data_IF_319096096578
#
_entry.id   IF_319096096578
#
_cell.length_a   1.000
_cell.length_b   1.000
_cell.length_c   1.000
_cell.angle_alpha   90.00
_cell.angle_beta   90.00
_cell.angle_gamma   90.00
#
_symmetry.space_group_name_H-M   'P 1'
#
loop_
_entity.id
_entity.type
_entity.pdbx_description
1 polymer ?
#
# COMPACT_ATOMS: atom_id res chain seq x y z
N UNK A 1 -65.12 -30.47 -9.61
CA UNK A 1 -65.44 -28.63 -10.14
C UNK A 1 -64.32 -27.73 -9.60
N UNK A 2 -63.04 -28.18 -8.95
CA UNK A 2 -61.66 -27.60 -8.01
C UNK A 2 -60.50 -27.76 -8.52
N UNK A 3 -60.72 -28.66 -9.74
CA UNK A 3 -59.43 -28.99 -10.75
C UNK A 3 -59.06 -28.07 -12.06
N UNK A 4 -60.23 -27.57 -12.58
CA UNK A 4 -60.35 -26.43 -13.33
C UNK A 4 -59.71 -25.33 -13.58
N UNK A 5 -60.35 -24.54 -12.30
CA UNK A 5 -60.03 -23.62 -11.46
C UNK A 5 -58.35 -22.78 -11.60
N UNK A 6 -57.32 -24.17 -11.08
CA UNK A 6 -55.91 -24.13 -10.73
C UNK A 6 -55.10 -23.32 -12.31
N UNK A 7 -55.71 -25.06 -13.07
CA UNK A 7 -54.94 -24.72 -14.59
C UNK A 7 -54.83 -23.42 -15.26
N UNK A 8 -56.14 -22.07 -14.78
CA UNK A 8 -56.45 -21.46 -15.79
C UNK A 8 -55.21 -20.21 -14.73
N UNK A 9 -55.36 -20.24 -13.76
CA UNK A 9 -54.47 -19.47 -12.89
C UNK A 9 -52.98 -19.18 -13.50
N UNK A 10 -52.53 -20.50 -13.53
CA UNK A 10 -51.29 -20.67 -13.70
C UNK A 10 -50.69 -19.83 -14.89
N UNK A 11 -51.85 -20.44 -16.02
CA UNK A 11 -51.46 -19.99 -17.60
C UNK A 11 -51.14 -18.13 -17.58
N UNK A 12 -51.87 -17.52 -16.71
CA UNK A 12 -52.75 -15.95 -16.50
C UNK A 12 -50.79 -15.54 -15.95
N UNK A 13 -50.31 -16.42 -14.94
CA UNK A 13 -48.94 -16.03 -14.13
C UNK A 13 -47.80 -16.17 -15.20
N UNK A 14 -47.74 -16.95 -16.04
CA UNK A 14 -47.02 -17.80 -17.15
C UNK A 14 -46.96 -16.73 -18.03
N UNK A 15 -47.85 -16.26 -18.46
CA UNK A 15 -48.05 -14.76 -19.58
C UNK A 15 -47.68 -13.65 -19.16
N UNK A 16 -47.62 -13.32 -18.04
CA UNK A 16 -47.28 -11.79 -17.46
C UNK A 16 -45.29 -11.88 -17.14
N UNK A 17 -45.08 -13.41 -16.67
CA UNK A 17 -43.87 -13.00 -16.93
C UNK A 17 -42.83 -13.19 -18.23
N UNK A 18 -43.01 -13.54 -19.21
CA UNK A 18 -42.45 -13.47 -20.64
C UNK A 18 -42.79 -12.04 -20.97
N UNK A 19 -43.72 -11.42 -20.60
CA UNK A 19 -43.70 -10.06 -21.50
C UNK A 19 -42.93 -9.24 -20.65
N UNK A 20 -42.28 -9.39 -19.69
CA UNK A 20 -41.38 -8.34 -18.77
C UNK A 20 -39.91 -8.49 -19.12
N UNK A 21 -39.71 -9.65 -19.59
CA UNK A 21 -38.39 -9.97 -20.04
C UNK A 21 -38.01 -9.39 -21.55
N UNK A 22 -39.05 -8.62 -22.40
CA UNK A 22 -38.60 -8.46 -23.51
C UNK A 22 -38.81 -6.89 -24.14
N UNK A 23 -38.46 -5.90 -23.18
CA UNK A 23 -37.72 -4.81 -23.13
C UNK A 23 -36.57 -4.07 -22.49
N UNK A 24 -35.70 -5.01 -22.53
CA UNK A 24 -34.16 -3.90 -21.89
C UNK A 24 -33.31 -4.77 -22.78
N UNK A 25 -33.45 -4.18 -24.21
CA UNK A 25 -32.14 -4.20 -25.13
C UNK A 25 -32.28 -3.14 -25.85
N UNK A 26 -32.11 -1.93 -24.77
CA UNK A 26 -31.46 -0.48 -25.23
C UNK A 26 -29.66 -0.78 -25.13
N UNK A 27 -28.71 -0.92 -26.07
CA UNK A 27 -27.44 -0.40 -25.73
C UNK A 27 -27.68 1.25 -25.37
N UNK A 28 -27.65 1.10 -23.83
CA UNK A 28 -27.15 2.16 -23.52
C UNK A 28 -25.61 1.79 -23.15
N UNK A 29 -24.44 2.18 -24.07
CA UNK A 29 -23.54 2.14 -22.86
C UNK A 29 -23.20 2.81 -21.94
N UNK A 30 -22.62 1.87 -20.99
CA UNK A 30 -22.45 2.07 -19.50
C UNK A 30 -22.50 3.69 -19.47
N UNK A 31 -23.24 4.78 -18.96
CA UNK A 31 -22.53 5.99 -18.19
C UNK A 31 -21.43 5.47 -17.39
N UNK A 32 -20.49 6.13 -17.68
CA UNK A 32 -19.40 6.09 -16.35
C UNK A 32 -19.99 7.02 -15.27
N UNK A 33 -20.56 6.19 -14.47
CA UNK A 33 -20.93 7.02 -13.33
C UNK A 33 -20.13 7.60 -12.92
N UNK A 34 -19.55 9.02 -12.78
CA UNK A 34 -19.03 9.37 -12.37
C UNK A 34 -19.33 9.28 -10.42
N UNK A 35 -18.10 8.45 -9.92
CA UNK A 35 -17.76 7.85 -8.66
C UNK A 35 -17.95 9.14 -7.83
N UNK A 36 -18.55 8.65 -6.78
CA UNK A 36 -18.85 9.68 -5.43
C UNK A 36 -17.22 10.34 -4.99
N UNK A 37 -16.00 9.78 -5.83
CA UNK A 37 -14.77 9.93 -5.43
C UNK A 37 -14.09 11.28 -6.76
N UNK A 38 -14.93 10.62 -7.24
CA UNK A 38 -14.27 11.43 -8.84
C UNK A 38 -13.75 12.99 -8.84
N UNK A 39 -14.36 13.58 -7.84
CA UNK A 39 -13.63 14.96 -8.19
C UNK A 39 -12.31 15.05 -6.77
N UNK A 40 -11.87 14.32 -5.95
CA UNK A 40 -10.97 14.00 -4.99
C UNK A 40 -9.79 13.23 -5.57
N UNK A 41 -8.76 13.34 -5.28
CA UNK A 41 -7.06 13.21 -5.92
C UNK A 41 -6.83 12.42 -4.63
N UNK A 42 -6.82 12.42 -3.38
CA UNK A 42 -6.23 11.86 -2.30
C UNK A 42 -6.82 11.64 -0.91
N UNK A 43 -6.66 10.88 -0.65
CA UNK A 43 -7.24 9.98 0.79
C UNK A 43 -6.14 10.29 1.76
N UNK A 44 -5.97 10.62 3.04
CA UNK A 44 -4.94 11.10 3.79
C UNK A 44 -5.45 10.45 5.20
N UNK A 45 -4.57 10.16 5.55
CA UNK A 45 -4.85 9.32 7.17
C UNK A 45 -3.88 9.76 8.34
N UNK A 46 -3.87 10.05 9.23
CA UNK A 46 -3.19 10.59 10.25
C UNK A 46 -3.72 9.89 11.35
N UNK A 47 -3.34 8.83 12.06
CA UNK A 47 -3.35 8.12 13.33
C UNK A 47 -2.43 9.08 14.58
N UNK A 48 -2.86 9.06 15.68
CA UNK A 48 -2.12 9.29 17.06
C UNK A 48 -2.79 8.77 18.29
N UNK A 49 -2.15 8.54 18.92
CA UNK A 49 -2.42 7.62 19.92
C UNK A 49 -1.83 8.67 21.24
N UNK A 50 -3.04 8.97 21.93
CA UNK A 50 -3.05 10.24 22.92
C UNK A 50 -2.46 9.60 23.98
N UNK A 51 -0.95 9.82 24.60
CA UNK A 51 -0.67 10.06 25.61
C UNK A 51 -1.03 10.54 27.11
N UNK A 52 -1.69 9.91 27.47
CA UNK A 52 -2.23 10.68 29.33
C UNK A 52 -3.57 9.49 29.84
N UNK A 53 -3.12 7.54 29.83
CA UNK A 53 -3.83 7.20 30.77
C UNK A 53 -5.11 7.30 30.20
N UNK A 54 -5.75 7.70 29.20
CA UNK A 54 -6.71 7.40 28.23
C UNK A 54 -6.40 6.34 27.24
N UNK A 55 -7.09 5.46 26.29
CA UNK A 55 -6.72 4.78 25.57
C UNK A 55 -7.66 5.10 24.22
N UNK A 56 -7.77 6.06 24.21
CA UNK A 56 -8.69 6.86 22.94
C UNK A 56 -7.86 7.38 21.82
N UNK A 57 -7.23 6.25 21.12
CA UNK A 57 -6.63 6.21 19.64
C UNK A 57 -7.69 7.24 18.66
N UNK A 58 -7.07 8.25 18.39
CA UNK A 58 -7.88 9.13 17.54
C UNK A 58 -7.26 8.97 15.48
N UNK A 59 -8.12 8.68 14.92
CA UNK A 59 -7.27 8.66 13.24
C UNK A 59 -8.01 9.73 12.70
N UNK A 60 -7.18 10.64 12.07
CA UNK A 60 -8.00 12.10 10.92
C UNK A 60 -7.92 11.58 9.49
N UNK A 61 -9.19 11.20 8.95
CA UNK A 61 -9.18 11.01 7.42
C UNK A 61 -9.20 11.83 6.72
N UNK A 62 -8.48 12.48 5.59
CA UNK A 62 -9.42 13.75 4.94
C UNK A 62 -9.41 13.37 3.67
N UNK A 63 -10.49 13.43 2.68
CA UNK A 63 -10.49 13.53 1.11
C UNK A 63 -9.80 15.47 0.82
N UNK A 64 -9.15 15.24 -0.48
CA UNK A 64 -8.97 16.29 -0.54
C UNK A 64 -8.88 16.00 -2.07
N UNK A 65 -9.88 17.23 -2.52
CA UNK A 65 -10.06 17.46 -4.33
C UNK A 65 -8.95 17.95 -4.95
N UNK A 66 -8.97 18.41 -6.27
CA UNK A 66 -7.93 18.88 -7.39
C UNK A 66 -7.68 20.03 -6.88
N UNK A 67 -8.25 21.20 -6.08
CA UNK A 67 -8.14 22.39 -5.68
C UNK A 67 -7.92 22.62 -4.49
N UNK A 68 -7.78 21.32 -3.82
CA UNK A 68 -6.99 21.18 -2.34
C UNK A 68 -8.04 21.45 -1.06
N UNK A 69 -9.39 21.42 -1.51
CA UNK A 69 -10.39 21.22 -0.88
C UNK A 69 -10.69 20.12 -0.03
N UNK A 70 -11.00 20.57 1.35
CA UNK A 70 -10.32 19.00 2.39
C UNK A 70 -12.18 18.72 2.93
N UNK A 71 -11.74 17.56 2.82
CA UNK A 71 -12.93 16.84 3.90
C UNK A 71 -12.56 15.91 4.32
N UNK A 72 -12.69 16.32 5.99
CA UNK A 72 -12.11 15.53 7.56
C UNK A 72 -13.52 14.87 7.97
N UNK A 73 -12.98 13.11 8.13
CA UNK A 73 -13.54 12.76 9.35
C UNK A 73 -12.71 12.25 10.30
N UNK A 74 -13.13 12.63 11.73
CA UNK A 74 -12.53 12.33 13.23
C UNK A 74 -13.25 11.24 13.59
N UNK A 75 -12.22 9.93 13.96
CA UNK A 75 -12.35 8.59 14.05
C UNK A 75 -11.88 8.47 15.17
N UNK A 76 -12.51 8.38 16.19
CA UNK A 76 -12.32 8.01 17.21
C UNK A 76 -12.10 6.31 17.99
N UNK A 77 -11.62 6.08 18.29
CA UNK A 77 -11.30 4.65 18.77
C UNK A 77 -10.89 3.94 17.79
N UNK A 78 -10.57 4.57 16.27
CA UNK A 78 -9.77 3.79 15.21
C UNK A 78 -8.28 4.28 14.70
N UNK A 79 -7.40 3.22 14.74
CA UNK A 79 -6.39 3.36 14.51
C UNK A 79 -5.58 3.07 12.81
N UNK A 80 -5.99 4.09 11.85
CA UNK A 80 -6.22 3.60 10.52
C UNK A 80 -4.81 3.45 10.15
N UNK A 81 -4.17 2.62 9.53
CA UNK A 81 -2.63 2.38 8.69
C UNK A 81 -2.82 2.13 7.73
N UNK A 82 -3.39 1.65 7.28
CA UNK A 82 -3.53 1.25 5.91
C UNK A 82 -4.97 2.29 4.84
N UNK A 83 -4.56 2.70 3.76
CA UNK A 83 -6.13 3.11 2.85
C UNK A 83 -5.18 2.61 1.53
N UNK A 84 -6.74 1.99 0.78
CA UNK A 84 -6.92 1.08 -0.40
C UNK A 84 -8.00 1.32 -1.12
N UNK A 85 -8.01 1.54 -2.28
CA UNK A 85 -9.32 1.67 -3.78
C UNK A 85 -9.39 0.37 -3.70
N UNK A 86 -10.74 -0.55 -4.16
CA UNK A 86 -11.06 -0.98 -4.65
C UNK A 86 -12.27 -0.64 -5.57
N UNK A 87 -12.48 -0.25 -7.06
CA UNK A 87 -13.19 0.09 -7.53
C UNK A 87 -13.36 1.55 -7.36
N UNK A 88 -14.84 1.67 -7.13
CA UNK A 88 -15.37 2.67 -6.11
C UNK A 88 -15.55 2.84 -4.47
N UNK A 89 -14.55 2.18 -3.98
CA UNK A 89 -14.54 1.76 -2.80
C UNK A 89 -13.99 2.01 -2.33
N UNK A 90 -13.13 3.00 -0.75
CA UNK A 90 -12.00 3.24 -0.63
C UNK A 90 -12.19 2.65 0.93
N UNK A 91 -10.89 1.53 1.15
CA UNK A 91 -11.17 0.74 2.40
C UNK A 91 -9.57 1.31 2.92
N UNK A 92 -10.48 1.52 4.52
CA UNK A 92 -9.81 2.00 5.88
C UNK A 92 -9.63 1.15 7.00
N UNK A 93 -8.26 0.27 6.78
CA UNK A 93 -7.70 -1.04 7.74
C UNK A 93 -7.36 -0.29 8.78
N UNK A 94 -7.86 -0.36 9.64
CA UNK A 94 -7.54 -0.44 11.36
C UNK A 94 -5.96 -1.60 11.76
N UNK A 95 -5.49 -1.03 12.36
CA UNK A 95 -4.44 -1.60 13.11
C UNK A 95 -5.22 -2.37 14.13
N UNK A 96 -4.57 -3.82 14.66
CA UNK A 96 -5.32 -4.64 15.69
C UNK A 96 -6.21 -5.16 15.55
N UNK A 97 -7.28 -5.20 16.22
CA UNK A 97 -8.53 -6.00 16.87
C UNK A 97 -9.93 -4.87 16.43
N UNK A 98 -9.53 -3.70 16.27
CA UNK A 98 -10.80 -2.47 15.58
C UNK A 98 -11.44 -3.02 14.15
N UNK A 99 -12.31 -2.83 13.69
CA UNK A 99 -12.84 -2.98 12.54
C UNK A 99 -12.52 -2.30 11.45
N UNK A 100 -12.58 -2.73 10.40
CA UNK A 100 -12.08 -1.78 9.28
C UNK A 100 -13.18 -1.02 8.64
N UNK A 101 -13.15 0.12 7.90
CA UNK A 101 -14.15 0.84 7.73
C UNK A 101 -14.04 1.17 5.90
N UNK A 102 -15.30 1.34 5.74
CA UNK A 102 -15.11 1.14 3.50
C UNK A 102 -16.19 2.40 3.85
N UNK A 103 -15.36 3.47 2.99
CA UNK A 103 -16.41 4.50 1.86
C UNK A 103 -16.71 4.52 0.85
N UNK A 104 -18.06 4.78 0.81
CA UNK A 104 -18.87 4.60 -0.50
C UNK A 104 -18.66 5.96 -1.10
N UNK A 105 -18.64 6.67 -0.42
CA UNK A 105 -18.67 8.53 -0.50
C UNK A 105 -17.56 9.29 0.08
N UNK A 106 -16.94 10.34 -0.22
CA UNK A 106 -16.73 10.87 1.19
C UNK A 106 -17.13 11.16 2.50
N UNK A 107 -18.54 10.94 2.62
CA UNK A 107 -19.64 11.76 3.21
C UNK A 107 -19.76 10.68 3.93
N UNK A 108 -20.13 9.19 3.38
CA UNK A 108 -20.42 7.69 4.07
C UNK A 108 -19.34 7.14 4.31
N UNK A 109 -19.42 6.23 5.32
CA UNK A 109 -18.95 4.56 5.25
C UNK A 109 -19.47 4.22 6.16
N UNK A 110 -19.45 2.43 6.36
CA UNK A 110 -19.89 1.57 6.51
C UNK A 110 -18.52 0.40 7.51
N UNK A 111 -19.16 0.24 8.59
CA UNK A 111 -17.98 -0.51 9.46
C UNK A 111 -18.29 -1.56 8.82
N UNK A 112 -17.03 -2.30 8.19
CA UNK A 112 -16.74 -3.29 7.51
C UNK A 112 -16.56 -4.73 8.95
N UNK A 113 -16.65 -5.69 8.76
CA UNK A 113 -16.54 -6.81 10.25
C UNK A 113 -15.17 -7.20 9.86
N UNK A 114 -14.53 -6.84 11.12
CA UNK A 114 -12.96 -7.47 11.26
C UNK A 114 -12.97 -8.81 10.79
N UNK A 115 -14.13 -9.49 11.22
CA UNK A 115 -14.27 -10.98 11.11
C UNK A 115 -13.99 -11.41 9.26
N UNK A 116 -12.71 -11.73 9.51
CA UNK A 116 -12.11 -12.85 7.92
C UNK A 116 -12.77 -14.02 8.42
N UNK A 117 -13.91 -14.60 7.76
CA UNK A 117 -13.99 -16.12 7.03
C UNK A 117 -12.86 -16.40 7.11
N UNK A 118 -12.80 -17.77 8.42
CA UNK A 118 -11.34 -18.51 8.16
C UNK A 118 -9.92 -18.08 9.16
N UNK A 119 -10.16 -17.16 9.77
CA UNK A 119 -9.12 -16.67 10.76
C UNK A 119 -9.23 -17.01 11.81
N UNK A 120 -8.87 -18.10 12.58
CA UNK A 120 -8.76 -18.09 13.95
C UNK A 120 -7.99 -17.01 14.78
N UNK A 121 -8.14 -15.75 14.30
CA UNK A 121 -7.43 -14.54 14.90
C UNK A 121 -8.41 -13.83 15.96
N UNK A 122 -7.92 -13.80 16.88
CA UNK A 122 -9.02 -12.56 17.81
C UNK A 122 -8.37 -10.75 17.38
N UNK A 123 -6.55 -10.75 16.74
CA UNK A 123 -6.26 -9.71 16.64
C UNK A 123 -5.31 -9.69 15.15
N UNK A 124 -5.52 -8.77 14.31
CA UNK A 124 -4.45 -8.97 13.21
C UNK A 124 -4.70 -7.51 12.90
N UNK A 125 -3.18 -6.88 11.94
CA UNK A 125 -3.35 -5.48 11.06
C UNK A 125 -3.16 -5.78 9.92
N UNK A 126 -3.70 -5.32 8.84
CA UNK A 126 -2.96 -5.31 7.27
C UNK A 126 -1.84 -4.70 7.22
N UNK A 127 -0.32 -5.14 6.91
CA UNK A 127 0.08 -4.35 6.75
C UNK A 127 0.49 -3.55 5.21
N UNK A 128 0.00 -4.54 4.47
CA UNK A 128 -0.15 -3.65 3.37
C UNK A 128 -1.45 -4.26 2.45
N UNK A 129 -1.78 -3.12 1.65
CA UNK A 129 -2.72 -3.73 0.46
C UNK A 129 -2.73 -3.12 -0.96
N UNK A 130 -2.51 -3.80 -1.93
CA UNK A 130 -2.56 -3.68 -2.88
C UNK A 130 -3.32 -4.33 -4.00
N UNK A 131 -3.26 -3.86 -5.58
CA UNK A 131 -4.28 -4.30 -6.30
C UNK A 131 -3.60 -5.59 -7.11
N UNK A 132 -4.22 -6.16 -6.94
CA UNK A 132 -4.29 -7.77 -7.94
C UNK A 132 -4.74 -7.97 -9.15
N UNK A 133 -4.66 -8.85 -9.46
CA UNK A 133 -5.33 -8.97 -10.92
C UNK A 133 -6.99 -9.61 -10.97
N UNK A 134 -7.41 -9.59 -9.80
CA UNK A 134 -8.73 -10.27 -9.58
C UNK A 134 -9.63 -9.80 -8.19
N UNK A 135 -8.82 -8.88 -7.38
CA UNK A 135 -9.31 -8.23 -6.51
C UNK A 135 -7.88 -7.58 -5.00
N UNK A 136 -8.08 -7.25 -4.17
CA UNK A 136 -6.93 -6.83 -3.50
C UNK A 136 -6.08 -8.17 -2.73
N UNK A 137 -5.08 -7.68 -2.87
CA UNK A 137 -4.19 -8.74 -2.28
C UNK A 137 -4.04 -7.71 -0.82
N UNK A 138 -4.08 -8.15 0.29
CA UNK A 138 -3.74 -7.96 2.11
C UNK A 138 -3.08 -8.77 2.38
N UNK A 139 -1.93 -7.73 2.91
CA UNK A 139 -0.76 -8.72 3.54
C UNK A 139 -1.55 -8.33 5.37
N UNK A 140 -1.15 -9.84 6.13
CA UNK A 140 -1.85 -9.72 7.35
C UNK A 140 -0.88 -10.23 8.37
N UNK A 141 -0.47 -9.31 9.31
CA UNK A 141 0.23 -9.84 10.40
C UNK A 141 -0.58 -10.01 11.66
N UNK A 142 -0.43 -11.00 12.41
CA UNK A 142 -0.83 -11.30 13.88
C UNK A 142 0.20 -11.21 14.76
N UNK A 143 -0.15 -10.78 15.75
CA UNK A 143 0.41 -10.71 17.37
C UNK A 143 0.00 -12.35 17.82
N UNK A 144 0.84 -13.78 17.39
CA UNK A 144 0.37 -14.28 18.42
C UNK A 144 0.91 -14.30 19.66
N UNK A 145 0.20 -14.26 20.96
CA UNK A 145 0.49 -14.33 22.24
C UNK A 145 1.84 -15.28 23.22
N UNK A 146 2.12 -15.56 22.25
CA UNK A 146 3.64 -15.97 22.39
C UNK A 146 5.14 -15.29 22.32
N UNK A 147 5.19 -14.48 23.16
CA UNK A 147 6.34 -13.69 23.30
C UNK A 147 7.31 -13.45 22.00
N UNK A 148 7.01 -12.47 21.05
CA UNK A 148 7.89 -12.21 20.10
C UNK A 148 7.83 -12.55 18.77
N UNK A 149 6.66 -13.50 18.55
CA UNK A 149 6.99 -13.98 16.97
C UNK A 149 5.51 -13.49 16.49
N UNK A 150 5.74 -12.54 15.18
CA UNK A 150 4.99 -11.81 14.25
C UNK A 150 5.13 -13.26 13.10
N UNK A 151 3.48 -13.40 13.02
CA UNK A 151 2.85 -14.33 12.35
C UNK A 151 2.07 -13.41 11.05
N UNK A 152 2.27 -14.02 9.59
CA UNK A 152 1.91 -13.23 8.99
C UNK A 152 1.29 -14.48 7.61
N UNK A 153 0.44 -13.95 6.83
CA UNK A 153 -0.46 -14.66 6.28
C UNK A 153 -1.01 -13.42 5.06
N UNK A 154 -1.13 -13.70 3.42
CA UNK A 154 -1.91 -13.07 2.54
C UNK A 154 -3.14 -13.51 2.58
N UNK A 155 -4.15 -12.68 2.14
CA UNK A 155 -5.23 -12.63 1.94
C UNK A 155 -5.20 -12.68 0.42
N UNK A 156 -5.91 -13.07 -0.87
CA UNK A 156 -5.76 -12.80 -2.20
C UNK A 156 -7.37 -13.38 -2.71
N UNK A 157 -7.08 -12.97 -4.17
CA UNK A 157 -8.24 -13.78 -4.70
C UNK A 157 -7.86 -15.05 -5.40
N UNK A 158 -8.11 -15.89 -5.75
CA UNK A 158 -6.71 -17.30 -6.37
C UNK A 158 -7.55 -17.56 -7.77
N UNK A 159 -7.65 -17.92 -8.76
CA UNK A 159 -8.12 -18.11 -10.23
C UNK A 159 -8.86 -18.90 -10.40
N UNK A 160 -10.16 -19.34 -9.55
CA UNK A 160 -10.96 -19.58 -9.28
C UNK A 160 -11.94 -18.93 -8.73
N UNK A 161 -11.70 -17.65 -8.24
CA UNK A 161 -12.16 -16.29 -7.95
C UNK A 161 -12.73 -16.56 -6.69
N UNK A 162 -11.93 -17.38 -5.48
CA UNK A 162 -12.15 -17.56 -4.18
C UNK A 162 -11.22 -16.41 -3.26
N UNK A 163 -11.84 -15.98 -2.93
CA UNK A 163 -11.01 -15.64 -1.55
C UNK A 163 -10.14 -16.92 -0.85
N UNK A 164 -9.00 -16.24 -0.71
CA UNK A 164 -8.18 -17.78 -0.07
C UNK A 164 -7.06 -16.80 0.96
N UNK A 165 -6.77 -17.80 2.10
CA UNK A 165 -5.51 -17.63 2.70
C UNK A 165 -4.78 -18.31 2.65
N UNK A 166 -3.14 -17.46 2.53
CA UNK A 166 -2.17 -18.32 2.20
C UNK A 166 -1.36 -19.02 3.47
N UNK A 167 -0.66 -19.78 3.68
CA UNK A 167 -0.20 -20.47 5.06
C UNK A 167 0.22 -19.42 6.11
N UNK A 168 1.00 -19.60 6.94
CA UNK A 168 1.41 -18.95 7.88
C UNK A 168 2.89 -18.59 7.73
N UNK A 169 3.41 -17.55 7.58
CA UNK A 169 4.75 -17.23 7.73
C UNK A 169 5.01 -16.67 9.25
N UNK A 170 6.86 -17.10 9.54
CA UNK A 170 6.87 -16.27 10.89
C UNK A 170 7.83 -15.01 10.60
N UNK A 171 7.15 -14.19 9.61
CA UNK A 171 7.85 -12.97 9.06
C UNK A 171 6.60 -11.75 9.59
N UNK A 172 7.22 -10.47 9.43
CA UNK A 172 6.25 -9.47 9.80
C UNK A 172 6.40 -9.49 7.57
N UNK A 173 5.30 -8.91 7.16
CA UNK A 173 5.14 -8.92 5.62
C UNK A 173 5.43 -7.78 5.48
N UNK A 174 6.01 -7.28 4.53
CA UNK A 174 6.09 -5.75 4.10
C UNK A 174 4.96 -5.00 2.66
N UNK A 175 6.10 -5.02 1.53
CA UNK A 175 5.32 -4.58 0.47
C UNK A 175 5.03 -5.81 -0.82
N UNK A 176 3.59 -5.77 -0.99
CA UNK A 176 3.26 -7.24 -2.37
C UNK A 176 2.94 -6.86 -3.43
N UNK A 177 3.19 -7.33 -4.37
CA UNK A 177 2.68 -7.08 -5.46
C UNK A 177 2.28 -8.39 -6.29
N UNK A 178 1.71 -8.50 -6.96
CA UNK A 178 1.17 -10.23 -7.76
C UNK A 178 1.66 -10.15 -9.42
N UNK A 179 2.27 -10.48 -9.65
CA UNK A 179 2.81 -10.97 -11.36
C UNK A 179 2.55 -12.40 -11.59
N UNK A 180 2.01 -12.90 -12.86
CA UNK A 180 1.45 -14.10 -13.32
C UNK A 180 1.66 -15.05 -12.38
N UNK A 181 0.12 -15.20 -11.79
CA UNK A 181 -0.46 -15.75 -10.87
C UNK A 181 0.55 -16.28 -9.34
N UNK A 182 1.78 -14.87 -9.33
CA UNK A 182 2.46 -15.17 -7.71
C UNK A 182 2.69 -14.45 -7.61
N UNK A 183 2.84 -14.12 -6.36
CA UNK A 183 2.58 -12.79 -4.81
C UNK A 183 3.61 -12.76 -4.28
N UNK A 184 4.75 -11.40 -4.89
CA UNK A 184 5.83 -11.22 -4.45
C UNK A 184 5.96 -10.45 -3.64
N UNK A 185 6.37 -10.86 -2.06
CA UNK A 185 6.56 -10.09 -1.36
C UNK A 185 8.09 -9.78 -0.34
N UNK A 186 8.21 -8.54 0.46
CA UNK A 186 9.13 -8.82 0.88
C UNK A 186 8.81 -8.90 2.92
N UNK A 187 9.54 -9.72 3.78
CA UNK A 187 9.73 -9.87 4.95
C UNK A 187 10.67 -9.98 5.48
N UNK A 188 10.41 -9.64 7.07
CA UNK A 188 11.26 -9.31 7.91
C UNK A 188 10.95 -10.23 8.98
N UNK A 189 12.48 -11.68 9.50
CA UNK A 189 12.00 -11.98 10.51
C UNK A 189 12.46 -11.29 11.55
N UNK A 190 11.69 -11.28 12.76
CA UNK A 190 11.98 -10.67 14.37
C UNK A 190 13.23 -11.26 15.20
N UNK A 191 13.07 -12.53 14.46
CA UNK A 191 13.73 -13.64 15.89
C UNK A 191 15.09 -13.57 14.92
N UNK A 192 15.16 -13.91 13.70
CA UNK A 192 16.57 -14.06 12.75
C UNK A 192 17.24 -12.82 12.71
N UNK A 193 16.33 -11.76 12.70
CA UNK A 193 16.53 -10.57 12.51
C UNK A 193 17.11 -10.44 10.70
N UNK A 194 16.74 -10.94 9.83
CA UNK A 194 16.98 -11.24 8.83
C UNK A 194 16.03 -10.60 7.79
N UNK A 195 16.29 -10.26 6.55
CA UNK A 195 15.10 -9.81 5.65
C UNK A 195 14.84 -10.88 4.48
N UNK A 196 14.21 -11.67 3.90
CA UNK A 196 13.30 -11.93 3.27
C UNK A 196 12.70 -11.49 2.00
N UNK A 197 12.81 -12.15 0.81
CA UNK A 197 12.08 -12.06 -0.59
C UNK A 197 11.25 -13.31 -0.98
N UNK A 198 10.60 -13.02 -0.78
CA UNK A 198 9.43 -14.24 -1.65
C UNK A 198 8.48 -14.07 -2.08
N UNK A 199 8.03 -15.40 -2.45
CA UNK A 199 6.58 -15.04 -3.27
C UNK A 199 5.68 -16.40 -2.72
N UNK A 200 4.54 -16.06 -3.34
CA UNK A 200 3.59 -16.96 -3.04
C UNK A 200 2.97 -17.54 -4.14
N UNK A 201 2.78 -18.82 -4.68
CA UNK A 201 2.83 -19.48 -5.54
C UNK A 201 0.95 -19.93 -5.25
N UNK A 202 0.35 -18.72 -6.51
CA UNK A 202 -1.56 -19.00 -5.69
C UNK A 202 -2.29 -20.30 -6.27
N UNK A 203 -1.53 -21.46 -7.20
CA UNK A 203 -1.87 -22.79 -7.51
C UNK A 203 -1.78 -23.56 -6.73
N UNK A 204 -0.28 -23.42 -6.37
CA UNK A 204 0.37 -24.74 -5.22
C UNK A 204 -0.59 -23.88 -3.62
N UNK A 205 -0.54 -22.43 -3.24
CA UNK A 205 -0.39 -21.37 -1.97
C UNK A 205 -0.03 -22.57 -0.97
N UNK A 206 1.73 -22.01 -1.67
CA UNK A 206 2.56 -22.18 -0.76
C UNK A 206 3.26 -21.06 -1.39
N UNK A 207 4.43 -20.63 0.05
CA UNK A 207 5.03 -19.66 -0.24
C UNK A 207 6.97 -20.62 -0.48
N UNK A 208 7.36 -19.97 -1.38
CA UNK A 208 8.64 -19.84 -1.73
C UNK A 208 9.74 -18.52 -1.46
N UNK A 209 11.46 -18.91 -1.11
CA UNK A 209 11.92 -17.98 -1.05
C UNK A 209 12.90 -17.71 -2.59
N UNK A 210 12.62 -16.86 -2.47
CA UNK A 210 14.07 -16.14 -3.90
C UNK A 210 14.98 -16.63 -2.87
N UNK A 211 16.18 -16.78 -3.98
CA UNK A 211 17.61 -17.17 -3.70
C UNK A 211 18.68 -16.12 -4.14
N UNK A 212 18.81 -15.17 -3.02
CA UNK A 212 19.75 -14.25 -3.22
C UNK A 212 21.12 -14.17 -2.48
N UNK A 213 22.03 -13.84 -2.79
CA UNK A 213 23.27 -14.12 -2.87
C UNK A 213 23.75 -14.12 -1.45
N UNK A 214 22.94 -11.81 -0.89
CA UNK A 214 23.58 -11.98 0.23
C UNK A 214 21.89 -11.69 0.59
N UNK A 215 21.20 -12.37 1.17
CA UNK A 215 19.59 -11.37 1.70
C UNK A 215 19.90 -10.81 3.16
N UNK A 216 20.83 -10.66 4.24
CA UNK A 216 20.91 -10.36 5.20
C UNK A 216 21.44 -8.81 5.07
N UNK A 217 21.62 -8.68 3.82
CA UNK A 217 22.21 -7.11 3.47
C UNK A 217 21.56 -5.77 3.04
N UNK A 218 20.35 -6.39 2.91
CA UNK A 218 19.26 -5.86 2.21
C UNK A 218 17.85 -5.20 3.08
N UNK A 219 17.68 -4.15 3.37
CA UNK A 219 16.36 -3.73 3.91
C UNK A 219 15.67 -3.13 2.83
N UNK A 220 14.65 -3.61 2.24
CA UNK A 220 13.68 -3.80 1.41
C UNK A 220 13.14 -2.22 1.48
N UNK A 221 13.53 -1.45 0.89
CA UNK A 221 12.38 -0.48 0.71
C UNK A 221 11.51 -0.13 -0.03
N UNK A 222 11.97 -0.05 -1.00
CA UNK A 222 10.60 -0.47 -2.61
C UNK A 222 10.58 -1.78 -3.43
N UNK A 223 9.30 -2.19 -3.57
CA UNK A 223 8.79 -2.95 -4.34
C UNK A 223 8.00 -2.76 -5.72
N UNK A 224 8.75 -3.20 -6.75
CA UNK A 224 8.35 -2.21 -7.79
C UNK A 224 8.16 -3.47 -9.61
N UNK A 225 7.00 -3.00 -10.33
CA UNK A 225 7.02 -3.78 -11.01
C UNK A 225 7.41 -2.72 -12.58
N UNK A 226 8.38 -3.33 -13.04
CA UNK A 226 9.21 -2.54 -14.54
C UNK A 226 9.56 -3.47 -15.59
N UNK A 227 9.01 -3.16 -16.71
CA UNK A 227 8.75 -4.39 -17.51
C UNK A 227 8.99 -5.63 -17.84
N UNK A 228 7.72 -5.60 -16.92
CA UNK A 228 7.30 -7.30 -16.34
C UNK A 228 8.23 -8.00 -14.88
N UNK A 229 9.70 -7.32 -14.94
CA UNK A 229 10.14 -7.77 -13.29
C UNK A 229 10.12 -7.02 -12.21
N UNK A 230 10.40 -7.94 -11.16
CA UNK A 230 9.99 -7.58 -9.59
C UNK A 230 11.29 -6.94 -9.44
N UNK A 231 11.40 -5.75 -9.20
CA UNK A 231 12.35 -5.18 -8.66
C UNK A 231 12.51 -4.69 -7.27
N UNK A 232 13.65 -4.85 -6.48
CA UNK A 232 13.65 -4.83 -5.36
C UNK A 232 14.73 -3.12 -5.56
N UNK A 233 14.39 -2.29 -4.65
CA UNK A 233 15.47 -1.39 -4.19
C UNK A 233 15.96 -1.61 -2.14
N UNK A 234 16.95 -1.32 -1.72
CA UNK A 234 17.19 -1.91 -0.77
C UNK A 234 18.23 -0.63 0.43
N UNK A 235 17.91 -0.54 1.64
CA UNK A 235 18.71 0.09 1.84
C UNK A 235 19.92 -0.71 3.01
N UNK A 236 21.05 -0.36 3.16
CA UNK A 236 21.79 -1.71 4.12
C UNK A 236 21.04 -2.01 5.02
N UNK A 237 20.79 -3.27 5.57
CA UNK A 237 20.60 -3.97 6.98
C UNK A 237 21.59 -4.12 7.79
N UNK A 238 21.35 -3.87 8.62
CA UNK A 238 22.45 -4.20 10.37
C UNK A 238 21.68 -4.57 11.04
N UNK A 239 21.54 -6.40 10.85
CA UNK A 239 21.48 -6.70 11.56
C UNK A 239 21.89 -6.89 13.25
N UNK A 240 21.25 -7.04 14.13
CA UNK A 240 21.92 -7.18 15.63
C UNK A 240 23.19 -7.66 16.67
N UNK A 241 22.80 -9.05 15.40
CA UNK A 241 24.02 -10.01 15.03
C UNK A 241 25.60 -9.80 14.96
N UNK A 242 25.26 -8.27 13.80
CA UNK A 242 26.40 -8.28 12.88
C UNK A 242 27.60 -7.63 14.05
N UNK A 243 28.47 -7.90 13.90
CA UNK A 243 30.11 -7.30 14.35
C UNK A 243 30.16 -5.78 13.63
N UNK A 244 31.27 -5.39 14.19
CA UNK A 244 31.49 -4.03 13.36
C UNK A 244 32.30 -4.40 12.17
N UNK A 245 33.30 -5.22 11.65
CA UNK A 245 33.81 -5.32 9.97
C UNK A 245 32.29 -5.83 9.16
N UNK A 246 31.26 -6.58 9.95
CA UNK A 246 30.22 -6.53 8.94
C UNK A 246 29.43 -4.90 8.81
N UNK A 247 29.23 -4.47 9.91
CA UNK A 247 28.40 -3.50 9.76
C UNK A 247 29.18 -2.39 8.63
N UNK A 248 31.06 -2.19 8.95
CA UNK A 248 30.83 -1.36 8.35
C UNK A 248 31.16 -1.85 6.70
N UNK A 249 31.44 -3.36 6.45
CA UNK A 249 31.42 -3.88 4.96
C UNK A 249 30.18 -3.94 4.61
N UNK A 250 29.02 -3.42 5.02
CA UNK A 250 27.21 -2.97 4.58
C UNK A 250 27.35 -1.59 4.56
N UNK A 251 28.07 -1.14 5.18
CA UNK A 251 27.84 0.48 5.06
C UNK A 251 27.90 1.39 4.01
N UNK A 252 27.07 1.87 3.62
CA UNK A 252 27.39 2.38 2.12
C UNK A 252 26.37 1.79 0.99
N UNK A 253 26.14 0.56 1.43
CA UNK A 253 26.36 -0.53 0.08
C UNK A 253 24.44 -0.77 -0.22
N UNK A 254 23.48 0.08 -1.04
CA UNK A 254 22.54 -0.41 -1.55
C UNK A 254 22.22 -1.24 -2.63
N UNK A 255 21.04 -2.51 -2.10
CA UNK A 255 21.05 -3.29 -2.70
C UNK A 255 20.17 -3.50 -3.96
N UNK A 256 20.22 -3.40 -5.61
CA UNK A 256 19.57 -3.61 -6.21
C UNK A 256 19.36 -5.50 -6.44
N UNK A 257 17.42 -5.43 -6.65
CA UNK A 257 17.36 -6.57 -7.17
C UNK A 257 16.24 -7.10 -7.82
N UNK A 258 16.75 -7.60 -9.01
CA UNK A 258 15.46 -7.85 -10.54
C UNK A 258 15.49 -9.40 -10.74
N UNK A 259 13.91 -9.66 -10.69
CA UNK A 259 13.29 -11.40 -10.42
C UNK A 259 12.89 -11.38 -11.85
N UNK A 260 12.98 -12.05 -12.63
CA UNK A 260 12.01 -12.43 -13.68
C UNK A 260 10.62 -13.54 -13.19
N UNK A 261 9.53 -12.91 -13.43
CA UNK A 261 8.75 -13.51 -12.34
C UNK A 261 8.00 -14.80 -12.53
N UNK A 262 8.79 -15.52 -14.20
CA UNK A 262 8.51 -16.70 -15.35
C UNK A 262 10.04 -17.82 -14.00
N UNK A 263 10.94 -17.15 -14.68
CA UNK A 263 12.41 -18.41 -14.37
C UNK A 263 12.26 -18.35 -13.18
N UNK A 264 12.00 -17.03 -12.08
CA UNK A 264 12.32 -16.59 -10.97
C UNK A 264 13.68 -16.59 -10.85
N UNK A 265 14.34 -16.31 -11.68
CA UNK A 265 16.06 -16.43 -11.68
C UNK A 265 15.99 -14.61 -11.09
N UNK A 266 16.94 -14.52 -9.81
CA UNK A 266 17.13 -12.95 -9.16
C UNK A 266 19.03 -12.37 -9.94
N UNK A 267 18.81 -10.95 -10.06
CA UNK A 267 20.04 -10.68 -10.63
C UNK A 267 19.87 -9.84 -9.37
N UNK A 268 21.37 -9.61 -8.84
CA UNK A 268 21.76 -8.52 -7.80
C UNK A 268 22.76 -7.56 -8.50
N UNK A 269 22.89 -6.57 -7.55
CA UNK A 269 23.80 -5.58 -7.93
C UNK A 269 23.55 -4.65 -6.68
N UNK A 270 24.92 -4.42 -6.58
CA UNK A 270 25.04 -3.10 -5.24
C UNK A 270 25.59 -1.86 -5.87
N UNK A 271 25.64 -0.80 -5.26
CA UNK A 271 25.61 0.52 -5.68
C UNK A 271 25.76 1.19 -4.29
N UNK A 272 26.77 1.86 -4.78
CA UNK A 272 27.53 2.87 -3.19
C UNK A 272 26.80 3.91 -3.13
N UNK A 273 26.37 3.83 -2.15
CA UNK A 273 25.39 4.89 -1.04
C UNK A 273 24.98 5.09 -0.18
N UNK A 274 24.99 5.88 0.96
CA UNK A 274 24.35 5.44 2.55
C UNK A 274 23.27 5.19 2.17
N UNK A 275 22.11 5.79 1.96
CA UNK A 275 20.73 5.38 1.81
C UNK A 275 19.69 5.75 0.79
N UNK A 276 18.86 5.06 0.20
CA UNK A 276 17.99 5.50 -0.66
C UNK A 276 16.35 6.26 -0.14
N UNK A 277 15.99 7.37 -0.54
CA UNK A 277 14.92 8.54 -0.19
C UNK A 277 13.53 7.77 -0.72
N UNK A 278 13.59 7.24 -1.72
CA UNK A 278 12.87 6.62 -2.65
C UNK A 278 12.92 6.10 -3.90
N UNK A 279 12.07 5.05 -4.28
CA UNK A 279 12.35 4.52 -5.40
C UNK A 279 10.73 4.42 -6.40
N UNK A 280 10.60 4.49 -7.51
CA UNK A 280 9.15 4.29 -8.49
C UNK A 280 9.55 3.97 -9.72
N UNK A 281 9.07 3.80 -10.56
CA UNK A 281 8.55 3.16 -12.06
C UNK A 281 9.27 4.59 -13.01
N UNK A 282 9.72 4.36 -13.69
CA UNK A 282 9.89 5.39 -14.77
C UNK A 282 9.82 5.01 -16.32
N UNK A 283 8.64 5.22 -17.12
CA UNK A 283 8.74 4.90 -18.98
C UNK A 283 9.02 3.27 -18.32
N UNK A 284 10.03 2.52 -18.90
CA UNK A 284 10.26 1.10 -19.23
C UNK A 284 11.47 0.78 -18.06
N UNK A 285 12.03 1.93 -17.48
CA UNK A 285 13.05 2.09 -16.15
C UNK A 285 12.45 2.03 -14.82
N UNK A 286 13.20 2.07 -13.71
CA UNK A 286 12.99 2.69 -12.43
C UNK A 286 14.50 3.51 -12.46
N UNK A 287 13.77 5.07 -11.21
CA UNK A 287 14.72 5.91 -10.93
C UNK A 287 14.55 5.30 -9.13
N UNK A 288 15.75 5.89 -8.73
CA UNK A 288 15.76 5.93 -7.16
C UNK A 288 16.39 7.28 -6.99
N UNK A 289 16.27 8.17 -5.64
CA UNK A 289 16.83 8.88 -5.32
C UNK A 289 17.90 8.39 -3.70
N UNK A 290 19.05 9.20 -3.74
CA UNK A 290 19.67 8.33 -2.55
C UNK A 290 19.89 10.26 -1.63
N UNK A 291 20.75 9.34 -0.29
CA UNK A 291 21.10 10.53 0.49
C UNK A 291 22.19 11.21 0.06
N UNK A 292 23.03 11.25 -0.80
CA UNK A 292 24.13 11.79 -1.70
C UNK A 292 23.75 12.69 -2.67
N UNK A 293 22.35 13.00 -2.70
CA UNK A 293 22.03 13.84 -3.51
C UNK A 293 21.92 13.37 -5.30
N UNK A 294 21.64 11.74 -5.43
CA UNK A 294 22.02 11.69 -7.09
C UNK A 294 20.51 11.08 -7.06
N UNK A 295 19.52 11.39 -8.58
CA UNK A 295 18.73 10.49 -9.21
C UNK A 295 19.40 9.56 -9.84
N UNK A 296 19.68 8.16 -10.16
CA UNK A 296 19.43 7.24 -10.74
C UNK A 296 18.90 6.60 -11.05
N UNK A 297 18.85 6.68 -12.72
CA UNK A 297 17.72 5.56 -13.71
C UNK A 297 18.27 4.52 -14.33
N UNK A 298 17.71 2.78 -13.82
CA UNK A 298 18.01 1.88 -14.09
C UNK A 298 16.91 0.73 -14.82
N UNK A 299 17.75 0.55 -16.13
CA UNK A 299 17.28 -0.55 -16.69
C UNK A 299 16.54 -2.14 -15.91
N UNK A 300 15.39 -2.79 -16.28
CA UNK A 300 15.05 -3.94 -15.45
C UNK A 300 16.00 -4.69 -15.13
N UNK A 301 16.89 -4.93 -15.91
CA UNK A 301 18.44 -5.64 -15.84
C UNK A 301 19.27 -4.62 -14.80
N UNK A 302 18.82 -3.93 -14.37
CA UNK A 302 19.92 -3.84 -13.37
C UNK A 302 21.19 -2.76 -14.13
N UNK A 303 21.00 -2.20 -15.50
CA UNK A 303 21.85 -1.53 -16.23
C UNK A 303 21.49 -0.03 -15.95
N UNK A 304 22.97 0.61 -15.21
CA UNK A 304 22.47 2.39 -15.12
C UNK A 304 22.32 2.96 -16.70
N UNK A 305 21.37 3.41 -17.00
CA UNK A 305 21.05 4.73 -17.98
C UNK A 305 21.78 5.43 -17.58
N UNK A 306 21.04 6.77 -16.65
CA UNK A 306 21.43 7.98 -16.07
C UNK A 306 21.71 8.00 -14.70
N UNK A 307 22.53 9.64 -14.94
CA UNK A 307 22.94 9.62 -13.50
C UNK A 307 22.64 11.15 -13.46
N UNK A 308 22.22 11.79 -12.55
CA UNK A 308 21.61 13.39 -12.26
C UNK A 308 22.09 13.92 -10.97
N UNK A 309 22.33 14.95 -10.67
CA UNK A 309 22.55 15.82 -9.09
C UNK A 309 21.55 16.41 -9.40
N UNK A 310 20.94 15.85 -7.81
CA UNK A 310 19.66 16.90 -6.87
C UNK A 310 20.01 17.97 -6.06
N UNK A 311 21.16 18.09 -6.17
CA UNK A 311 21.50 19.31 -5.45
C UNK A 311 21.27 20.60 -5.29
N UNK A 312 20.33 20.71 -4.19
CA UNK A 312 19.41 22.43 -4.10
C UNK A 312 18.79 21.97 -4.32
N UNK A 313 17.69 20.81 -5.10
CA UNK A 313 16.50 20.77 -5.54
C UNK A 313 15.53 20.47 -3.79
N UNK A 314 14.42 21.16 -4.40
CA UNK A 314 13.33 20.99 -2.96
C UNK A 314 13.07 19.74 -3.01
N UNK A 315 12.76 18.57 -3.97
CA UNK A 315 12.81 17.27 -3.56
C UNK A 315 13.94 16.30 -2.46
N UNK A 316 14.65 16.57 -2.56
CA UNK A 316 16.21 16.71 -1.30
C UNK A 316 16.37 17.46 -0.61
N UNK A 317 16.03 18.68 -0.60
CA UNK A 317 15.37 19.21 0.66
C UNK A 317 14.44 18.96 1.78
N UNK A 318 13.23 18.07 1.22
CA UNK A 318 12.32 17.90 2.08
C UNK A 318 12.80 16.45 2.56
N UNK A 319 13.11 15.49 1.82
CA UNK A 319 13.78 14.55 2.46
C UNK A 319 15.02 14.80 3.27
N UNK A 320 16.10 15.48 3.63
CA UNK A 320 16.66 16.19 4.60
C UNK A 320 16.34 16.91 5.52
N UNK A 321 15.24 17.66 5.85
CA UNK A 321 14.39 18.19 6.59
C UNK A 321 14.55 17.80 7.90
N UNK A 322 15.62 17.87 8.67
CA UNK A 322 14.63 17.32 10.37
C UNK A 322 13.80 17.61 11.02
N UNK A 323 13.32 18.20 10.70
CA UNK A 323 11.86 19.14 11.14
C UNK A 323 10.49 18.67 10.81
N UNK A 324 10.84 17.87 9.85
CA UNK A 324 9.85 16.76 8.65
C UNK A 324 9.81 15.02 9.02
N UNK A 325 9.14 14.37 8.88
CA UNK A 325 8.85 13.16 8.90
C UNK A 325 8.48 12.59 7.48
N UNK A 326 9.27 12.01 6.86
CA UNK A 326 8.56 11.23 5.22
C UNK A 326 7.49 9.87 5.50
N UNK A 327 6.25 10.34 5.50
CA UNK A 327 5.59 9.19 6.03
C UNK A 327 5.10 8.18 4.66
N UNK A 328 5.08 8.99 3.86
CA UNK A 328 4.39 7.70 2.55
C UNK A 328 4.71 8.65 1.21
N UNK A 329 5.43 7.76 0.29
CA UNK A 329 5.63 8.04 -1.33
C UNK A 329 4.93 7.24 -1.89
N UNK A 330 4.36 8.14 -3.17
CA UNK A 330 3.60 7.04 -4.29
C UNK A 330 3.44 7.90 -5.44
N UNK A 331 3.58 6.95 -6.21
CA UNK A 331 3.99 7.90 -7.68
C UNK A 331 2.52 7.33 -8.81
N UNK A 332 2.66 8.25 -9.81
CA UNK A 332 1.85 7.60 -11.27
C UNK A 332 3.03 8.12 -12.11
N UNK A 333 2.49 8.17 -13.24
CA UNK A 333 3.36 7.99 -14.60
C UNK A 333 3.42 9.23 -14.88
N UNK A 334 3.00 10.61 -13.93
CA UNK A 334 3.48 11.69 -14.40
C UNK A 334 3.33 12.65 -12.95
N UNK A 335 3.73 12.04 -11.95
CA UNK A 335 3.82 12.76 -10.49
C UNK A 335 4.24 11.19 -9.48
N UNK A 336 5.33 11.98 -8.84
CA UNK A 336 5.62 11.56 -7.63
C UNK A 336 5.36 12.35 -6.33
N UNK A 337 4.90 11.93 -5.59
CA UNK A 337 3.58 12.20 -4.28
C UNK A 337 4.18 12.06 -2.68
N UNK A 338 4.63 12.97 -2.32
CA UNK A 338 4.91 12.57 -0.86
C UNK A 338 4.13 13.47 0.20
N UNK A 339 4.17 12.33 0.96
CA UNK A 339 3.10 12.54 2.30
C UNK A 339 4.66 13.07 3.97
N UNK A 340 4.48 14.40 4.22
CA UNK A 340 5.17 14.32 5.28
C UNK A 340 4.63 15.26 6.87
N UNK A 341 5.04 15.04 7.56
CA UNK A 341 4.24 15.37 8.98
C UNK A 341 5.61 16.32 9.49
N UNK A 342 4.91 16.95 10.42
CA UNK A 342 5.67 17.81 11.26
C UNK A 342 6.53 16.67 12.44
N UNK A 343 8.26 16.72 12.59
CA UNK A 343 8.81 15.94 13.40
C UNK A 343 8.58 15.78 14.95
N UNK A 344 7.76 16.45 15.14
CA UNK A 344 7.51 16.83 16.79
C UNK A 344 5.68 17.45 16.53
N UNK A 345 5.09 16.91 17.91
CA UNK A 345 3.74 17.80 18.00
C UNK A 345 3.48 19.27 17.42
N UNK A 346 2.35 19.69 16.61
CA UNK A 346 2.40 20.73 16.10
C UNK A 346 1.14 21.01 16.55
N UNK A 347 0.74 22.55 16.43
CA UNK A 347 -0.52 23.15 16.45
C UNK A 347 -1.30 24.08 15.62
N UNK A 348 -0.65 23.80 14.17
CA UNK A 348 -0.84 24.35 13.24
C UNK A 348 -1.63 23.20 11.98
N UNK A 349 -0.85 22.59 11.74
CA UNK A 349 -1.00 21.81 10.88
C UNK A 349 -0.20 19.93 11.25
N UNK A 350 -1.27 19.13 10.61
CA UNK A 350 -1.34 17.63 10.67
C UNK A 350 -0.27 17.32 9.47
N UNK A 351 0.07 17.73 8.74
CA UNK A 351 1.19 17.91 7.39
C UNK A 351 0.65 18.10 6.29
N UNK A 352 1.72 17.88 5.41
CA UNK A 352 2.05 18.22 3.82
C UNK A 352 1.72 17.47 2.70
N UNK A 353 1.47 17.68 1.76
CA UNK A 353 1.35 16.75 0.50
C UNK A 353 2.10 17.86 -0.52
N UNK A 354 3.20 17.10 -1.08
CA UNK A 354 3.84 17.57 -2.09
C UNK A 354 3.95 16.64 -2.97
N UNK A 355 3.35 17.55 -4.55
CA UNK A 355 3.92 16.52 -5.90
C UNK A 355 5.13 17.22 -6.34
N UNK A 356 5.82 16.48 -7.20
CA UNK A 356 6.86 16.38 -7.98
C UNK A 356 6.70 15.74 -8.81
N UNK A 357 7.05 16.52 -9.63
CA UNK A 357 7.16 15.78 -11.54
C UNK A 357 8.23 14.98 -11.42
N UNK A 358 7.70 13.11 -12.13
CA UNK A 358 8.48 12.51 -12.41
C UNK A 358 9.53 12.53 -12.76
N UNK A 359 9.54 13.51 -14.04
CA UNK A 359 11.02 13.46 -15.10
C UNK A 359 12.09 14.18 -14.40
N UNK A 360 11.44 15.82 -14.11
CA UNK A 360 12.23 16.56 -13.49
C UNK A 360 12.61 17.01 -11.84
N UNK A 361 11.51 16.22 -10.80
CA UNK A 361 11.74 16.40 -9.47
C UNK A 361 11.31 17.65 -9.18
N UNK A 362 10.85 18.75 -9.83
CA UNK A 362 10.63 19.67 -9.93
C UNK A 362 9.11 19.87 -8.98
N UNK A 363 8.70 20.69 -8.20
CA UNK A 363 7.34 20.90 -7.02
C UNK A 363 5.97 21.25 -7.96
N UNK A 364 5.32 20.63 -8.23
CA UNK A 364 4.37 20.71 -9.05
C UNK A 364 3.19 21.69 -8.15
N UNK A 365 2.70 20.89 -6.73
CA UNK A 365 1.47 21.52 -6.14
C UNK A 365 1.91 21.10 -4.32
N UNK A 366 1.77 21.62 -3.34
CA UNK A 366 2.28 21.81 -2.31
C UNK A 366 0.72 22.00 -1.23
N UNK A 367 0.06 20.71 -0.89
CA UNK A 367 -1.23 21.02 -0.07
C UNK A 367 -0.91 20.34 1.26
N UNK A 368 -0.99 21.77 2.23
CA UNK A 368 -1.09 21.88 3.46
C UNK A 368 -1.96 21.43 4.52
N UNK A 369 -2.00 20.67 4.79
CA UNK A 369 -3.22 19.65 5.57
C UNK A 369 -3.43 20.71 6.94
N UNK A 370 -4.52 21.94 7.47
CA UNK A 370 -4.34 22.21 8.32
C UNK A 370 -5.01 21.00 9.57
N UNK A 371 -4.34 21.47 11.39
CA UNK A 371 -5.40 21.11 12.09
C UNK A 371 -6.20 21.82 12.41
N UNK A 372 -7.74 21.15 12.61
CA UNK A 372 -8.58 22.00 12.55
C UNK A 372 -9.11 22.20 13.98
N UNK A 373 -8.10 21.66 14.89
CA UNK A 373 -8.44 21.74 16.73
C UNK A 373 -7.38 22.48 17.32
N UNK A 374 -7.78 23.47 18.15
CA UNK A 374 -6.86 24.07 18.83
C UNK A 374 -5.19 23.67 19.92
N UNK A 375 -5.87 22.12 19.76
CA UNK A 375 -5.18 20.85 20.42
C UNK A 375 -3.40 20.70 19.68
N UNK A 376 -2.40 20.23 20.50
CA UNK A 376 -1.54 19.64 19.93
C UNK A 376 -1.56 18.31 19.55
N UNK A 377 -1.08 17.95 18.13
CA UNK A 377 -1.40 16.84 17.75
C UNK A 377 -0.01 16.17 17.26
N UNK A 378 0.66 15.24 17.35
CA UNK A 378 1.65 14.08 17.42
C UNK A 378 1.41 13.46 16.56
N UNK A 379 1.57 13.07 15.31
CA UNK A 379 1.45 11.58 13.93
C UNK A 379 2.56 10.79 14.52
N UNK A 380 1.38 9.31 15.29
CA UNK A 380 2.34 8.26 15.06
C UNK A 380 2.38 7.43 13.79
N UNK A 381 1.20 7.61 13.20
CA UNK A 381 1.63 7.08 11.83
C UNK A 381 0.43 7.79 10.59
N UNK A 382 0.71 7.80 9.77
CA UNK A 382 -0.04 8.37 8.82
C UNK A 382 0.08 7.42 7.18
N UNK A 383 -0.83 7.22 6.09
CA UNK A 383 -0.69 6.84 5.31
C UNK A 383 -1.42 7.80 4.14
N UNK A 384 -1.36 7.65 2.69
CA UNK A 384 -1.41 8.05 1.47
C UNK A 384 -1.91 7.37 0.39
N UNK A 385 -2.64 7.80 0.20
CA UNK A 385 -4.11 7.12 -1.20
C UNK A 385 -4.06 7.93 -2.01
N UNK A 386 -3.54 7.82 -3.50
CA UNK A 386 -3.59 8.13 -4.55
C UNK A 386 -5.25 7.36 -4.97
N UNK A 387 -6.38 8.36 -5.40
CA UNK A 387 -7.63 7.67 -5.88
C UNK A 387 -7.51 7.68 -7.16
N UNK A 388 -7.51 6.46 -7.72
CA UNK A 388 -8.09 6.40 -9.00
C UNK A 388 -9.26 6.03 -9.54
N UNK A 389 -9.26 6.77 -11.07
CA UNK A 389 -10.53 7.52 -11.89
C UNK A 389 -10.75 6.80 -13.12
N UNK A 390 -10.19 5.57 -12.83
CA UNK A 390 -10.01 4.42 -13.85
C UNK A 390 -11.28 3.61 -14.53
#
# INVERSE_FOLDING_TARGET
MKLKMVRNLFLIFGGISVLLLGSCSRNSSPKKSSGEFSQYEYAVSFYSYRPKGKRDTLTKLYFIDKKGEQKEHSLKGYSIGTLFQEGNEIYAYSLGTRPHLVFKSPSTYSVYPSQIPFVDFTNYSVRFASKGQKGPIEGLSVEDGSVGVLRSRIRYTNSKNKQVLSPKVNLSLGKGIEVNSKIFVTGFDLVGDDMSFLYLDEEKNEFERIELQDPSQSDFQELLLVDGKVITVGNPHFSRFDDEEKREEKKNKISLTSVDPTSLEAKEETFEAERVFTAYPFKNNFRFVTSDRRLLEYTSDLKLVSEKDLSGTDFVNLFSDTSLTVREVRYTDDKVVVLVTPAKASTKEMGTIVEFDTETLEVKKRITIPLSEKAEWETDSADLLLIDHS
#
